data_IF_553243709255
#
_entry.id   IF_553243709255
#
_cell.length_a   1.000
_cell.length_b   1.000
_cell.length_c   1.000
_cell.angle_alpha   90.00
_cell.angle_beta   90.00
_cell.angle_gamma   90.00
#
_symmetry.space_group_name_H-M   'P 1'
#
loop_
_entity.id
_entity.type
_entity.pdbx_description
1 polymer ?
#
# COMPACT_ATOMS: atom_id res chain seq x y z
N UNK A 1 20.32 -1.60 -5.24
CA UNK A 1 19.92 -1.41 -7.00
C UNK A 1 19.46 -0.10 -6.74
N UNK A 2 19.73 0.55 -7.77
CA UNK A 2 19.31 2.00 -8.04
C UNK A 2 17.81 1.54 -8.54
N UNK A 3 17.10 2.64 -7.45
CA UNK A 3 15.62 2.85 -7.78
C UNK A 3 15.09 3.23 -9.21
N UNK A 4 14.19 2.57 -9.94
CA UNK A 4 14.01 2.66 -10.99
C UNK A 4 13.00 4.17 -11.09
N UNK A 5 12.76 5.21 -11.21
CA UNK A 5 11.90 6.10 -11.61
C UNK A 5 10.54 5.46 -11.57
N UNK A 6 9.55 6.38 -11.36
CA UNK A 6 7.97 6.25 -11.45
C UNK A 6 7.84 6.91 -12.44
N UNK A 7 6.63 6.65 -13.58
CA UNK A 7 6.41 6.90 -14.57
C UNK A 7 5.19 8.18 -14.37
N UNK A 8 4.69 9.07 -14.63
CA UNK A 8 3.87 9.85 -14.72
C UNK A 8 3.77 10.41 -15.44
N UNK A 9 2.38 10.45 -16.39
CA UNK A 9 2.40 11.29 -18.00
C UNK A 9 3.72 11.09 -18.92
N UNK A 10 4.37 9.95 -18.64
CA UNK A 10 5.29 9.72 -19.80
C UNK A 10 6.56 10.20 -18.94
N UNK A 11 6.52 11.25 -18.19
CA UNK A 11 7.51 11.55 -17.25
C UNK A 11 8.44 10.73 -16.28
N UNK A 12 9.66 10.65 -15.92
CA UNK A 12 10.35 9.73 -15.15
C UNK A 12 10.42 10.81 -13.87
N UNK A 13 9.65 10.52 -12.62
CA UNK A 13 9.87 10.83 -11.83
C UNK A 13 10.41 10.24 -10.88
N UNK A 14 11.44 10.98 -10.35
CA UNK A 14 12.80 10.42 -9.15
C UNK A 14 12.16 10.06 -8.21
N UNK A 15 12.67 8.86 -6.89
CA UNK A 15 11.83 7.99 -5.88
C UNK A 15 13.14 7.60 -5.16
N UNK A 16 13.36 7.48 -4.24
CA UNK A 16 14.01 6.47 -3.01
C UNK A 16 13.08 5.43 -2.32
N UNK A 17 12.88 4.80 -1.95
CA UNK A 17 12.50 4.30 -0.90
C UNK A 17 13.17 4.17 0.44
N UNK A 18 12.56 4.13 1.20
CA UNK A 18 13.52 4.02 2.77
C UNK A 18 12.93 2.74 3.07
N UNK A 19 13.99 2.31 3.56
CA UNK A 19 13.41 0.98 4.11
C UNK A 19 12.94 1.02 5.80
N UNK A 20 13.67 1.87 6.35
CA UNK A 20 13.24 2.01 7.63
C UNK A 20 11.37 2.05 7.90
N UNK A 21 11.46 3.29 7.49
CA UNK A 21 9.84 3.40 7.36
C UNK A 21 8.75 2.77 6.31
N UNK A 22 9.66 1.63 5.48
CA UNK A 22 8.66 0.68 4.03
C UNK A 22 8.29 1.98 3.65
N UNK A 23 8.85 3.38 3.17
CA UNK A 23 7.95 4.12 2.31
C UNK A 23 8.64 4.90 1.06
N UNK A 24 7.89 4.73 0.30
CA UNK A 24 8.32 5.58 -1.24
C UNK A 24 8.61 7.28 -1.06
N UNK A 25 9.77 7.70 -1.51
CA UNK A 25 9.81 9.58 -1.44
C UNK A 25 9.95 9.75 -2.87
N UNK A 26 9.05 10.30 -3.34
CA UNK A 26 9.29 10.85 -4.44
C UNK A 26 9.71 12.73 -4.41
N UNK A 27 10.29 12.68 -5.69
CA UNK A 27 10.56 13.97 -5.68
C UNK A 27 9.23 15.40 -6.42
N UNK A 28 9.36 15.92 -5.24
CA UNK A 28 8.24 17.25 -5.42
C UNK A 28 8.30 17.67 -6.83
N UNK A 29 9.92 18.49 -7.25
CA UNK A 29 9.80 19.20 -7.78
C UNK A 29 9.59 18.59 -9.76
N UNK A 30 9.79 17.32 -9.50
CA UNK A 30 9.84 16.62 -10.86
C UNK A 30 8.03 16.82 -11.29
N UNK A 31 7.29 15.73 -10.00
CA UNK A 31 6.13 16.32 -9.91
C UNK A 31 5.52 17.51 -10.64
N UNK A 32 5.62 18.57 -9.48
CA UNK A 32 5.63 20.20 -10.13
C UNK A 32 6.14 20.69 -11.71
N UNK A 33 7.05 20.12 -11.93
CA UNK A 33 7.44 20.00 -13.68
C UNK A 33 6.35 19.73 -14.46
N UNK A 34 5.89 18.30 -14.05
CA UNK A 34 4.88 17.76 -15.41
C UNK A 34 3.39 18.37 -14.96
N UNK A 35 2.88 18.39 -13.55
CA UNK A 35 1.43 19.42 -13.83
C UNK A 35 1.60 20.74 -13.73
N UNK A 36 2.68 21.66 -14.14
CA UNK A 36 2.54 22.79 -14.72
C UNK A 36 3.44 22.94 -15.83
N UNK A 37 3.76 22.17 -16.65
CA UNK A 37 4.33 22.59 -17.75
C UNK A 37 5.77 22.99 -17.92
N UNK A 38 6.36 22.59 -16.91
CA UNK A 38 7.59 23.63 -17.23
C UNK A 38 8.42 23.07 -17.82
N UNK A 39 9.15 23.94 -18.70
CA UNK A 39 10.19 23.60 -19.77
C UNK A 39 11.44 22.58 -18.69
N UNK A 40 12.08 23.19 -17.97
CA UNK A 40 13.27 22.45 -17.00
C UNK A 40 12.68 22.31 -15.86
N UNK A 41 13.43 21.64 -14.69
CA UNK A 41 13.79 21.58 -13.63
C UNK A 41 14.11 23.18 -12.83
N UNK A 42 14.72 23.28 -13.25
CA UNK A 42 14.89 24.83 -12.21
C UNK A 42 13.96 25.98 -12.98
N UNK A 43 12.82 25.75 -13.61
CA UNK A 43 12.16 26.73 -13.42
C UNK A 43 11.10 26.19 -12.65
N UNK A 44 10.43 24.78 -12.86
CA UNK A 44 9.93 24.22 -12.03
C UNK A 44 10.16 24.06 -10.37
N UNK A 45 11.74 24.25 -10.00
CA UNK A 45 12.08 24.46 -8.62
C UNK A 45 11.76 25.92 -8.13
N UNK A 46 11.97 27.19 -9.23
CA UNK A 46 11.58 28.71 -9.15
C UNK A 46 9.44 28.29 -8.56
N UNK A 47 8.83 27.78 -9.02
CA UNK A 47 7.56 27.64 -8.67
C UNK A 47 7.34 26.49 -7.76
N UNK A 48 8.05 25.66 -7.53
CA UNK A 48 7.79 24.97 -6.31
C UNK A 48 7.94 25.70 -5.06
N UNK A 49 9.00 26.77 -5.17
CA UNK A 49 9.50 27.34 -3.79
C UNK A 49 8.52 28.73 -3.63
N UNK A 50 8.06 29.17 -5.11
CA UNK A 50 6.88 30.40 -4.85
C UNK A 50 5.51 29.76 -4.01
N UNK A 51 5.18 28.01 -4.60
CA UNK A 51 4.11 27.26 -4.00
C UNK A 51 3.90 27.13 -2.42
N UNK A 52 5.31 26.24 -2.19
CA UNK A 52 5.68 26.27 -1.03
C UNK A 52 5.57 27.38 -0.18
N UNK A 53 6.24 28.61 -0.52
CA UNK A 53 6.06 29.99 0.91
C UNK A 53 4.29 30.43 0.66
N UNK A 54 3.89 30.54 -0.60
CA UNK A 54 1.80 30.50 -0.30
C UNK A 54 1.41 29.47 0.77
N UNK A 55 1.77 28.15 0.64
CA UNK A 55 0.91 27.39 1.63
C UNK A 55 1.69 27.15 2.68
N UNK A 56 2.85 27.79 3.02
CA UNK A 56 3.31 27.58 4.39
C UNK A 56 2.49 28.93 5.01
N UNK A 57 2.24 30.11 4.22
CA UNK A 57 1.47 31.40 4.63
C UNK A 57 0.30 30.67 5.45
N UNK A 58 -0.59 29.82 4.17
CA UNK A 58 -1.81 29.52 4.56
C UNK A 58 -1.70 28.76 5.64
N UNK A 59 -0.96 27.72 6.43
CA UNK A 59 -0.75 27.22 7.25
C UNK A 59 -1.12 25.47 7.12
N UNK A 60 -0.72 25.67 5.38
CA UNK A 60 -0.78 23.71 5.34
C UNK A 60 0.62 22.86 5.65
N UNK A 61 0.18 22.25 6.50
CA UNK A 61 0.82 21.00 6.78
C UNK A 61 1.65 19.93 5.42
N UNK A 62 0.80 20.27 4.34
CA UNK A 62 1.60 19.56 3.27
C UNK A 62 3.30 19.75 3.02
N UNK A 63 3.38 21.12 3.25
CA UNK A 63 5.03 21.62 3.25
C UNK A 63 6.10 20.97 4.12
N UNK A 64 5.28 20.82 5.74
CA UNK A 64 6.09 20.67 6.50
C UNK A 64 6.43 18.78 6.54
N UNK A 65 5.24 18.39 5.61
CA UNK A 65 5.72 16.90 5.74
C UNK A 65 6.37 16.49 4.50
N UNK A 66 6.92 17.91 3.88
CA UNK A 66 8.16 17.39 2.78
C UNK A 66 9.19 17.39 3.34
N UNK A 67 10.05 16.29 2.96
CA UNK A 67 11.92 16.22 3.24
C UNK A 67 12.76 16.65 2.57
N UNK A 68 14.19 16.72 2.63
CA UNK A 68 14.91 17.12 2.18
C UNK A 68 15.84 15.38 1.65
N UNK A 69 16.05 15.09 0.60
CA UNK A 69 17.29 14.10 0.60
C UNK A 69 17.66 14.08 -0.83
N UNK A 70 18.71 13.57 -0.91
CA UNK A 70 19.67 13.78 -1.48
C UNK A 70 19.08 12.76 -3.19
N UNK A 71 18.79 13.02 -4.38
CA UNK A 71 18.17 12.43 -5.37
C UNK A 71 19.34 12.39 -6.75
N UNK A 72 19.51 11.39 -7.14
CA UNK A 72 20.82 11.38 -8.88
C UNK A 72 19.85 12.48 -9.26
N UNK A 73 21.17 13.59 -10.36
CA UNK A 73 20.34 13.87 -11.52
C UNK A 73 20.79 13.53 -12.45
N UNK A 74 20.31 14.39 -13.72
CA UNK A 74 21.04 13.83 -15.34
C UNK A 74 22.48 13.77 -15.39
N UNK A 75 23.06 14.70 -14.46
CA UNK A 75 24.31 14.59 -14.69
C UNK A 75 24.81 13.86 -14.09
N UNK A 76 24.61 13.28 -13.02
CA UNK A 76 24.95 12.01 -12.36
C UNK A 76 25.84 12.06 -10.96
N UNK A 77 25.17 13.26 -10.48
CA UNK A 77 25.36 14.20 -9.40
C UNK A 77 24.47 13.71 -8.29
N UNK A 78 24.62 13.58 -7.30
CA UNK A 78 23.07 14.23 -6.37
C UNK A 78 22.75 14.92 -5.71
N UNK A 79 21.97 15.74 -5.56
CA UNK A 79 21.46 17.09 -5.24
C UNK A 79 20.76 16.99 -4.33
N UNK A 80 20.43 17.70 -3.20
CA UNK A 80 19.32 17.80 -2.13
C UNK A 80 18.13 18.44 -3.08
N UNK A 81 17.14 17.68 -2.77
CA UNK A 81 15.96 17.86 -3.37
C UNK A 81 14.82 17.52 -2.62
N UNK A 82 14.07 18.35 -2.31
CA UNK A 82 12.38 18.08 -1.58
C UNK A 82 11.62 17.07 -2.39
N UNK A 83 11.25 16.21 -1.30
CA UNK A 83 10.67 14.86 -1.29
C UNK A 83 9.44 14.80 -0.45
N UNK A 84 8.14 13.95 -0.85
CA UNK A 84 7.27 13.88 -0.01
C UNK A 84 6.72 12.49 -0.82
N UNK A 85 6.12 11.64 0.32
CA UNK A 85 4.78 10.46 0.23
C UNK A 85 4.09 10.63 -0.26
N UNK A 86 3.55 9.87 -0.91
CA UNK A 86 2.35 9.90 -2.42
C UNK A 86 1.16 10.30 -1.37
N UNK A 87 0.63 10.21 -0.31
CA UNK A 87 -0.16 11.08 0.58
C UNK A 87 0.27 11.89 0.49
N UNK A 88 1.17 13.10 0.61
CA UNK A 88 1.55 14.58 0.44
C UNK A 88 1.67 14.56 -1.12
N UNK A 89 1.97 14.29 -1.87
CA UNK A 89 1.90 14.62 -3.20
C UNK A 89 0.48 14.86 -3.91
N UNK A 90 -0.52 13.95 -3.25
CA UNK A 90 -1.90 13.78 -3.69
C UNK A 90 -2.24 15.38 -3.05
N UNK A 91 -2.52 15.64 -1.74
CA UNK A 91 -2.60 17.36 -1.25
C UNK A 91 -1.96 17.77 -2.03
N UNK A 92 -0.65 17.98 -2.13
CA UNK A 92 -0.01 19.05 -3.09
C UNK A 92 -0.65 19.10 -4.39
N UNK A 93 -1.22 18.21 -4.94
CA UNK A 93 -1.45 18.04 -6.66
C UNK A 93 -2.68 19.39 -6.31
N UNK A 94 -3.85 19.33 -5.08
CA UNK A 94 -4.85 19.81 -4.94
C UNK A 94 -4.50 21.22 -4.65
N UNK A 95 -3.56 21.79 -5.03
CA UNK A 95 -2.51 23.17 -4.38
C UNK A 95 -2.44 24.14 -6.10
N UNK A 96 -2.02 23.06 -6.65
CA UNK A 96 -1.72 23.61 -7.87
C UNK A 96 -2.58 23.44 -9.19
N UNK A 97 -3.03 25.35 -9.17
CA UNK A 97 -3.86 25.98 -10.30
C UNK A 97 -3.16 25.27 -11.96
N UNK A 98 -3.29 23.93 -12.22
CA UNK A 98 -3.24 23.39 -13.84
C UNK A 98 -4.29 23.09 -13.97
N UNK A 99 -3.97 22.79 -15.56
CA UNK A 99 -5.10 22.46 -16.33
C UNK A 99 -4.77 20.57 -16.29
N UNK A 100 -3.50 20.22 -16.21
CA UNK A 100 -2.90 19.16 -15.93
C UNK A 100 -3.13 18.07 -14.64
N UNK A 101 -3.26 19.25 -13.27
CA UNK A 101 -3.95 18.63 -12.31
C UNK A 101 -5.18 18.48 -12.38
N UNK A 102 -6.38 18.61 -13.02
CA UNK A 102 -7.54 18.15 -12.69
C UNK A 102 -7.99 17.29 -12.99
N UNK A 103 -7.47 16.43 -13.91
CA UNK A 103 -7.66 14.79 -14.17
C UNK A 103 -7.50 13.55 -12.35
N UNK A 104 -6.47 14.65 -11.84
CA UNK A 104 -6.36 13.73 -10.62
C UNK A 104 -6.97 14.24 -9.54
N UNK A 105 -7.46 15.68 -9.44
CA UNK A 105 -8.52 16.04 -8.76
C UNK A 105 -10.01 15.42 -8.82
N UNK A 106 -10.21 15.31 -9.82
CA UNK A 106 -11.36 14.30 -10.22
C UNK A 106 -11.46 13.40 -9.68
N UNK A 107 -9.92 12.55 -10.25
CA UNK A 107 -10.00 10.99 -9.51
C UNK A 107 -9.98 11.15 -7.84
N UNK A 108 -9.60 11.86 -7.68
CA UNK A 108 -9.14 12.15 -5.91
C UNK A 108 -10.85 12.52 -5.35
N UNK A 109 -11.71 13.14 -6.04
CA UNK A 109 -13.16 13.50 -5.42
C UNK A 109 -13.75 12.01 -5.90
N UNK A 110 -13.85 11.13 -7.33
CA UNK A 110 -14.41 10.46 -7.17
C UNK A 110 -13.97 9.06 -6.05
N UNK A 111 -12.82 8.95 -6.05
CA UNK A 111 -12.16 8.06 -4.95
C UNK A 111 -13.13 8.45 -3.66
N UNK A 112 -12.36 9.24 -3.04
CA UNK A 112 -13.25 10.17 -2.05
C UNK A 112 -14.71 9.63 -1.81
N UNK A 113 -15.60 9.96 -2.96
CA UNK A 113 -17.52 9.59 -3.15
C UNK A 113 -17.56 8.24 -2.70
N UNK A 114 -16.65 7.46 -3.65
CA UNK A 114 -16.46 5.86 -3.42
C UNK A 114 -16.66 5.30 -2.54
N UNK A 115 -15.52 6.10 -1.28
CA UNK A 115 -15.08 5.68 -0.12
C UNK A 115 -16.40 5.77 0.94
N UNK A 116 -16.71 7.00 0.89
CA UNK A 116 -18.38 7.49 1.36
C UNK A 116 -19.23 6.33 1.73
N UNK A 117 -19.87 5.94 0.39
CA UNK A 117 -20.86 4.91 -0.39
C UNK A 117 -20.64 3.60 0.60
N UNK A 118 -18.69 3.53 0.21
CA UNK A 118 -18.44 2.12 1.21
C UNK A 118 -18.35 2.01 2.61
N UNK A 119 -18.88 3.34 3.01
CA UNK A 119 -18.89 3.38 4.43
C UNK A 119 -20.38 4.00 4.86
N UNK A 120 -21.18 3.68 3.54
CA UNK A 120 -22.31 3.74 4.20
C UNK A 120 -23.22 2.15 3.91
N UNK A 121 -22.47 1.73 2.91
CA UNK A 121 -22.77 0.31 2.50
C UNK A 121 -21.34 -0.05 2.17
N UNK A 122 -21.24 -1.12 3.12
CA UNK A 122 -20.05 -2.50 3.14
C UNK A 122 -19.64 -3.49 1.92
N UNK A 123 -20.89 -3.90 1.57
CA UNK A 123 -20.73 -4.66 0.90
C UNK A 123 -19.95 -4.34 -0.46
N UNK A 124 -19.96 -2.75 -1.12
CA UNK A 124 -19.31 -1.98 -1.93
C UNK A 124 -17.95 -2.63 -1.94
N UNK A 125 -17.57 -2.73 -1.11
CA UNK A 125 -15.73 -2.93 -0.41
C UNK A 125 -15.36 -4.11 -1.29
N UNK A 126 -16.51 -4.95 -0.89
CA UNK A 126 -16.33 -6.66 -1.27
C UNK A 126 -16.12 -6.58 -3.03
N UNK A 127 -17.52 -6.11 -3.26
CA UNK A 127 -17.61 -5.99 -5.12
C UNK A 127 -16.17 -5.15 -5.69
N UNK A 128 -15.92 -4.20 -5.01
CA UNK A 128 -14.75 -3.70 -5.75
C UNK A 128 -13.94 -4.33 -5.53
N UNK A 129 -13.17 -5.61 -4.57
CA UNK A 129 -12.12 -5.86 -4.39
C UNK A 129 -12.35 -7.03 -5.30
N UNK A 130 -13.55 -7.58 -5.27
CA UNK A 130 -13.60 -9.08 -6.53
C UNK A 130 -13.77 -8.21 -7.83
N UNK A 131 -14.02 -7.49 -8.47
CA UNK A 131 -13.88 -6.78 -9.60
C UNK A 131 -12.25 -6.33 -9.86
N UNK A 132 -11.53 -5.87 -9.34
CA UNK A 132 -10.30 -5.92 -8.94
C UNK A 132 -9.24 -6.82 -9.60
N UNK A 133 -9.78 -8.21 -8.43
CA UNK A 133 -8.92 -9.25 -9.19
C UNK A 133 -9.75 -9.87 -10.21
N UNK A 134 -10.54 -9.55 -10.62
CA UNK A 134 -11.39 -9.89 -12.19
C UNK A 134 -10.23 -9.36 -13.07
N UNK A 135 -9.57 -7.79 -12.83
CA UNK A 135 -8.98 -7.31 -13.88
C UNK A 135 -7.57 -7.59 -13.67
N UNK A 136 -7.13 -8.13 -12.78
CA UNK A 136 -5.71 -8.83 -13.15
C UNK A 136 -5.91 -10.64 -13.10
N UNK A 137 -6.85 -10.49 -13.88
CA UNK A 137 -7.02 -11.97 -14.61
C UNK A 137 -7.07 -12.93 -13.60
N UNK A 138 -7.64 -12.65 -12.57
CA UNK A 138 -8.29 -13.91 -11.70
C UNK A 138 -9.37 -14.72 -11.98
N UNK A 139 -9.15 -15.93 -11.43
CA UNK A 139 -10.22 -16.88 -12.06
C UNK A 139 -11.87 -16.30 -10.84
N UNK A 140 -12.71 -16.97 -10.89
CA UNK A 140 -13.91 -16.80 -10.19
C UNK A 140 -13.45 -17.83 -8.70
N UNK A 141 -13.08 -19.32 -9.02
CA UNK A 141 -12.81 -19.86 -8.29
C UNK A 141 -11.62 -19.47 -7.15
N UNK A 142 -10.45 -18.89 -7.85
CA UNK A 142 -9.47 -18.39 -6.86
C UNK A 142 -10.09 -17.03 -5.99
N UNK A 143 -11.17 -16.21 -6.87
CA UNK A 143 -11.58 -15.32 -6.33
C UNK A 143 -12.52 -15.78 -4.72
N UNK A 144 -13.33 -16.29 -5.11
CA UNK A 144 -13.91 -17.25 -4.00
C UNK A 144 -13.35 -17.72 -2.53
N UNK A 145 -11.96 -18.57 -3.30
CA UNK A 145 -11.20 -18.79 -2.64
C UNK A 145 -10.39 -18.38 -1.26
N UNK A 146 -9.88 -17.12 -2.18
CA UNK A 146 -9.33 -15.73 -1.49
C UNK A 146 -10.20 -14.93 -0.52
N UNK A 147 -11.61 -14.78 -0.88
CA UNK A 147 -12.52 -14.02 -0.06
C UNK A 147 -12.52 -15.30 1.55
N UNK A 148 -13.01 -16.59 0.82
CA UNK A 148 -13.69 -17.89 1.73
C UNK A 148 -12.06 -17.45 3.21
N UNK A 149 -10.71 -17.92 2.37
CA UNK A 149 -9.62 -17.80 3.10
C UNK A 149 -9.36 -16.25 3.95
N UNK A 150 -10.25 -15.18 3.50
CA UNK A 150 -9.88 -13.60 4.61
C UNK A 150 -10.93 -13.73 5.36
N UNK A 151 -12.02 -14.78 5.76
CA UNK A 151 -13.10 -14.94 6.75
C UNK A 151 -12.75 -15.88 7.90
N UNK A 152 -12.12 -17.31 6.97
CA UNK A 152 -11.73 -17.87 8.03
C UNK A 152 -10.37 -17.19 9.10
N UNK A 153 -9.18 -16.38 8.12
CA UNK A 153 -8.21 -15.83 8.92
C UNK A 153 -9.09 -14.90 9.79
N UNK A 154 -9.63 -14.17 9.58
CA UNK A 154 -10.71 -13.15 10.54
C UNK A 154 -11.32 -13.99 12.09
N UNK A 155 -12.09 -15.12 11.63
CA UNK A 155 -12.49 -16.00 12.53
C UNK A 155 -11.22 -16.89 13.76
N UNK A 156 -9.99 -16.93 13.19
CA UNK A 156 -8.84 -17.05 13.63
C UNK A 156 -8.20 -16.04 14.56
N UNK A 157 -8.03 -15.07 14.42
CA UNK A 157 -7.71 -13.90 14.80
C UNK A 157 -8.49 -12.89 15.85
N UNK A 158 -9.90 -13.44 15.66
CA UNK A 158 -11.17 -12.73 17.18
C UNK A 158 -10.85 -13.88 17.70
N UNK A 159 -10.53 -15.01 17.95
CA UNK A 159 -10.09 -15.92 18.71
C UNK A 159 -8.95 -15.82 19.46
N UNK A 160 -8.09 -15.26 18.80
CA UNK A 160 -6.42 -15.13 19.64
C UNK A 160 -6.98 -13.71 20.05
N UNK A 161 -7.53 -12.89 19.97
CA UNK A 161 -7.64 -11.43 20.55
C UNK A 161 -8.51 -11.87 22.15
N UNK A 162 -9.97 -12.46 21.73
CA UNK A 162 -10.66 -13.05 23.11
C UNK A 162 -9.50 -13.77 23.90
N UNK A 163 -8.67 -14.29 23.75
CA UNK A 163 -7.56 -15.13 24.46
C UNK A 163 -6.17 -14.32 24.74
N UNK A 164 -6.29 -13.32 25.17
CA UNK A 164 -5.41 -12.05 24.82
C UNK A 164 -4.07 -12.80 24.60
N UNK A 165 -4.11 -12.80 23.67
CA UNK A 165 -2.87 -13.01 22.28
C UNK A 165 -2.87 -11.89 21.41
N UNK A 166 -1.50 -11.14 22.00
CA UNK A 166 -1.03 -9.34 21.31
C UNK A 166 -1.34 -9.31 19.97
N UNK A 167 -1.74 -8.54 19.21
CA UNK A 167 -1.64 -8.15 17.72
C UNK A 167 -0.41 -7.60 17.76
N UNK A 168 -0.06 -7.84 16.35
CA UNK A 168 1.29 -7.58 15.90
C UNK A 168 2.63 -8.81 16.00
N UNK A 169 3.07 -9.06 16.43
CA UNK A 169 4.48 -10.40 16.79
C UNK A 169 3.83 -11.14 16.60
N UNK A 170 2.79 -11.32 18.35
CA UNK A 170 2.47 -12.84 18.42
C UNK A 170 1.30 -13.50 17.12
N UNK A 171 0.48 -12.23 16.59
CA UNK A 171 -0.14 -12.71 15.41
C UNK A 171 1.06 -13.11 14.09
N UNK A 172 1.92 -12.21 13.98
CA UNK A 172 2.77 -12.66 12.82
C UNK A 172 3.88 -13.91 13.17
N UNK A 173 3.95 -14.22 14.10
CA UNK A 173 4.70 -15.60 15.02
C UNK A 173 3.82 -16.94 14.95
N UNK A 174 2.27 -17.01 15.35
CA UNK A 174 1.24 -17.68 14.98
C UNK A 174 1.27 -18.17 13.53
N UNK A 175 1.17 -16.52 12.55
CA UNK A 175 0.57 -16.30 11.25
C UNK A 175 1.66 -17.40 10.58
N UNK A 176 3.05 -17.33 10.95
CA UNK A 176 4.32 -17.79 10.16
C UNK A 176 4.03 -19.78 10.67
N UNK A 177 4.08 -19.78 12.09
CA UNK A 177 4.05 -21.16 12.37
C UNK A 177 2.95 -22.04 11.79
N UNK A 178 2.01 -21.28 11.60
CA UNK A 178 0.53 -22.39 10.05
C UNK A 178 1.08 -22.24 9.10
N UNK A 179 1.75 -21.05 8.83
CA UNK A 179 2.37 -21.22 7.17
C UNK A 179 3.37 -22.00 6.71
N UNK A 180 4.17 -22.54 7.84
CA UNK A 180 5.57 -23.10 7.87
C UNK A 180 4.77 -24.55 7.50
N UNK A 181 3.36 -24.78 8.29
CA UNK A 181 3.29 -26.38 8.21
C UNK A 181 2.76 -26.76 6.83
N UNK A 182 2.94 -26.20 6.26
CA UNK A 182 2.19 -26.23 4.60
C UNK A 182 3.28 -26.20 3.72
N UNK A 183 3.93 -25.03 3.74
CA UNK A 183 4.60 -24.36 3.01
C UNK A 183 6.30 -24.75 3.11
N UNK A 184 6.94 -25.59 4.12
CA UNK A 184 7.98 -25.63 4.57
C UNK A 184 8.76 -24.38 5.04
N UNK A 185 8.55 -22.94 4.39
CA UNK A 185 9.06 -21.85 4.87
C UNK A 185 8.14 -20.14 5.40
N UNK A 186 8.73 -19.98 5.41
CA UNK A 186 8.36 -18.84 6.60
C UNK A 186 7.51 -17.57 5.86
N UNK A 187 6.69 -16.89 5.92
CA UNK A 187 6.15 -15.81 5.10
C UNK A 187 7.34 -14.81 4.14
N UNK A 188 7.75 -14.76 4.92
CA UNK A 188 8.88 -13.77 4.35
C UNK A 188 9.67 -14.74 3.01
N UNK A 189 10.28 -15.67 3.53
CA UNK A 189 10.88 -16.78 2.61
C UNK A 189 10.13 -16.77 1.41
N UNK A 190 9.25 -17.05 1.67
CA UNK A 190 7.63 -17.46 0.08
C UNK A 190 7.65 -16.42 -0.27
N UNK A 191 7.58 -14.79 0.47
CA UNK A 191 7.34 -13.79 -0.80
C UNK A 191 8.86 -13.52 -1.49
N UNK A 192 9.68 -14.04 -0.97
CA UNK A 192 11.19 -13.47 -1.41
C UNK A 192 11.13 -14.66 -3.13
N UNK A 193 10.56 -15.77 -2.81
CA UNK A 193 10.62 -17.36 -3.63
C UNK A 193 9.74 -16.49 -5.16
N UNK A 194 9.00 -15.93 -4.57
CA UNK A 194 7.76 -15.31 -5.69
C UNK A 194 8.00 -13.59 -6.19
N UNK A 195 9.53 -13.47 -5.81
CA UNK A 195 9.80 -11.87 -6.16
C UNK A 195 8.96 -10.80 -5.71
N UNK A 196 8.03 -11.01 -4.33
CA UNK A 196 7.32 -9.65 -3.77
C UNK A 196 8.18 -9.06 -2.80
N UNK A 197 7.82 -8.23 -2.23
CA UNK A 197 8.84 -6.83 -1.55
C UNK A 197 7.87 -6.49 -0.33
N UNK A 198 6.71 -5.73 -0.38
CA UNK A 198 5.53 -5.41 0.24
C UNK A 198 4.76 -5.76 -0.22
N UNK A 199 3.96 -6.41 -1.02
CA UNK A 199 3.00 -7.48 -1.62
C UNK A 199 2.25 -8.18 -0.45
N UNK A 200 0.82 -8.27 -0.72
CA UNK A 200 0.08 -9.22 -0.10
C UNK A 200 0.71 -11.08 -0.49
N UNK A 201 1.16 -11.07 0.24
CA UNK A 201 1.56 -12.57 -0.40
C UNK A 201 0.09 -13.55 -1.06
N UNK A 202 -0.93 -13.46 0.05
CA UNK A 202 -1.79 -13.94 -0.61
C UNK A 202 -2.37 -14.01 -1.94
N UNK A 203 -2.52 -12.49 -2.48
CA UNK A 203 -2.91 -12.26 -3.61
C UNK A 203 -1.97 -12.62 -5.15
N UNK A 204 -1.16 -13.33 -4.42
CA UNK A 204 0.53 -14.35 -5.48
C UNK A 204 0.03 -15.51 -5.17
N UNK A 205 -0.68 -16.22 -4.41
CA UNK A 205 -0.48 -17.48 -4.69
C UNK A 205 -1.47 -18.40 -5.25
N UNK A 206 -1.38 -19.21 -5.70
CA UNK A 206 -2.46 -20.08 -6.22
C UNK A 206 -3.11 -20.57 -5.76
N UNK A 207 -4.40 -20.84 -6.56
CA UNK A 207 -5.56 -21.75 -5.71
C UNK A 207 -5.37 -22.88 -4.84
N UNK A 208 -4.40 -23.66 -4.93
CA UNK A 208 -4.10 -24.48 -4.47
C UNK A 208 -3.23 -23.99 -2.89
N UNK A 209 -2.38 -23.51 -3.18
CA UNK A 209 -1.95 -22.82 -2.24
C UNK A 209 -2.76 -21.59 -0.68
N UNK A 210 -3.94 -20.76 -1.73
CA UNK A 210 -4.90 -20.97 -0.81
C UNK A 210 -5.69 -20.80 -0.05
N UNK A 211 -5.86 -22.53 -0.53
CA UNK A 211 -6.75 -23.67 -0.23
C UNK A 211 -6.63 -24.50 1.01
N UNK A 212 -4.76 -24.71 1.17
CA UNK A 212 -3.93 -25.33 2.05
C UNK A 212 -4.11 -24.10 3.76
N UNK A 213 -3.62 -22.93 2.85
CA UNK A 213 -3.84 -21.55 4.02
C UNK A 213 -5.00 -21.91 4.37
N UNK A 214 -6.11 -21.63 4.14
CA UNK A 214 -7.01 -21.74 5.15
C UNK A 214 -7.66 -22.87 5.80
N UNK A 215 -7.03 -24.14 5.12
CA UNK A 215 -7.91 -25.56 5.65
C UNK A 215 -7.23 -25.31 6.64
N UNK A 216 -5.87 -25.23 7.29
CA UNK A 216 -4.88 -25.30 8.09
C UNK A 216 -5.42 -23.94 9.33
N UNK A 217 -5.74 -23.20 8.64
CA UNK A 217 -6.07 -21.84 9.85
C UNK A 217 -7.25 -22.56 9.97
N UNK A 218 -8.30 -23.23 9.52
CA UNK A 218 -9.76 -23.36 10.37
C UNK A 218 -9.49 -24.52 11.15
N UNK A 219 -8.36 -25.32 10.69
CA UNK A 219 -8.52 -26.49 11.86
C UNK A 219 -7.78 -26.20 12.60
N UNK A 220 -6.49 -25.16 13.02
CA UNK A 220 -6.26 -24.39 14.41
C UNK A 220 -7.56 -23.77 15.27
N UNK A 221 -7.84 -22.84 14.26
CA UNK A 221 -8.85 -22.35 15.23
C UNK A 221 -9.97 -23.66 15.98
N UNK A 222 -10.12 -24.59 15.15
CA UNK A 222 -11.15 -25.72 15.83
C UNK A 222 -10.86 -26.20 17.08
N UNK A 223 -9.07 -26.82 16.80
CA UNK A 223 -8.72 -27.56 17.84
C UNK A 223 -8.72 -26.79 19.19
N UNK A 224 -8.48 -25.43 18.88
CA UNK A 224 -8.05 -24.33 19.78
C UNK A 224 -9.04 -24.48 20.87
N UNK A 225 -10.11 -23.95 20.00
CA UNK A 225 -11.34 -24.52 20.64
C UNK A 225 -12.20 -25.57 21.55
N UNK A 226 -11.64 -26.39 20.96
CA UNK A 226 -11.56 -27.78 21.69
C UNK A 226 -11.06 -28.21 23.00
N UNK A 227 -10.10 -27.40 22.49
CA UNK A 227 -9.01 -27.68 23.80
C UNK A 227 -9.37 -26.84 24.76
N UNK A 228 -9.92 -26.16 24.87
CA UNK A 228 -10.48 -24.78 26.18
C UNK A 228 -11.63 -25.17 26.48
N UNK A 229 -12.50 -26.10 25.87
CA UNK A 229 -14.14 -26.85 25.93
C UNK A 229 -13.66 -28.23 27.18
N UNK A 230 -12.32 -28.77 26.91
CA UNK A 230 -12.13 -29.78 27.66
C UNK A 230 -11.30 -29.68 29.01
N UNK A 231 -10.97 -28.25 29.27
CA UNK A 231 -10.16 -27.99 30.99
C UNK A 231 -10.95 -28.14 31.42
N UNK A 232 -10.92 -28.17 32.59
CA UNK A 232 -11.76 -28.69 33.73
C UNK A 232 -11.79 -27.30 34.58
N UNK A 233 -13.51 -26.66 35.05
CA UNK A 233 -13.73 -25.18 35.16
C UNK A 233 -13.25 -24.94 36.57
#
# INVERSE_FOLDING_TARGET
MQPQPAIFEEHAIRRVYDEVSETWWFSVVDIVQVLTQQPDCQTARKYWNKLKERLGKEGSESVTNCHRLKLPAADGKNYLTDVATAETLLRLVQSVPSPKAEPIKLWLAKVGYERMQEMADPVLSLERARETWQKHGRSEKWIQQRMTGQETRNKLTDYWKEHDIKEGEEYATLTNIIHQEWAEVDVKAHKEMKGLKTQNLRDHMSEAELILTSHLAGVVGQLSEMAMQSLPR
#
